data_IF_076917808058
#
_entry.id   IF_076917808058
#
_cell.length_a   1.000
_cell.length_b   1.000
_cell.length_c   1.000
_cell.angle_alpha   90.00
_cell.angle_beta   90.00
_cell.angle_gamma   90.00
#
_symmetry.space_group_name_H-M   'P 1'
#
loop_
_entity.id
_entity.type
_entity.pdbx_description
1 polymer ?
#
# COMPACT_ATOMS: atom_id res chain seq x y z
N UNK A 1 16.60 17.78 35.46
CA UNK A 1 16.39 18.83 34.60
C UNK A 1 16.68 20.01 35.12
N UNK A 2 18.46 20.13 34.21
CA UNK A 2 18.62 19.90 32.87
C UNK A 2 20.40 19.51 33.07
N UNK A 3 20.92 19.00 32.08
CA UNK A 3 21.01 19.31 30.27
C UNK A 3 22.13 18.64 30.09
N UNK A 4 22.45 17.60 30.23
CA UNK A 4 24.24 16.85 30.36
C UNK A 4 24.80 17.46 28.68
N UNK A 5 25.44 18.50 28.26
CA UNK A 5 25.87 18.81 27.03
C UNK A 5 27.21 18.04 27.03
N UNK A 6 27.17 17.26 26.22
CA UNK A 6 28.09 16.56 25.78
C UNK A 6 28.78 17.19 24.49
N UNK A 7 30.68 17.65 25.15
CA UNK A 7 31.14 18.60 23.99
C UNK A 7 32.45 17.09 23.93
N UNK A 8 32.06 16.71 22.55
CA UNK A 8 32.98 15.94 21.97
C UNK A 8 34.12 16.53 21.30
N UNK A 9 35.00 16.94 22.01
CA UNK A 9 36.43 16.98 20.69
C UNK A 9 36.96 16.11 19.94
N UNK A 10 37.12 16.78 19.08
CA UNK A 10 37.65 15.45 17.74
C UNK A 10 38.56 16.44 17.11
N UNK A 11 39.97 16.41 17.59
CA UNK A 11 40.99 16.74 17.55
C UNK A 11 41.39 16.23 15.99
N UNK A 12 41.54 17.39 14.91
CA UNK A 12 41.58 17.30 13.51
C UNK A 12 43.27 17.10 13.12
N UNK A 13 43.95 15.85 13.57
CA UNK A 13 45.49 16.24 12.50
C UNK A 13 45.12 15.97 10.97
N UNK A 14 45.36 16.95 10.35
CA UNK A 14 44.83 16.78 9.01
C UNK A 14 46.30 17.40 8.20
N UNK A 15 46.68 15.79 7.32
CA UNK A 15 47.33 16.18 6.71
C UNK A 15 47.30 14.75 5.25
N UNK A 16 45.97 14.86 4.62
CA UNK A 16 46.55 14.34 2.84
C UNK A 16 44.88 15.13 2.94
N UNK A 17 44.83 15.63 1.75
CA UNK A 17 43.55 15.96 0.39
C UNK A 17 42.45 15.46 0.60
N UNK A 18 41.43 16.44 1.03
CA UNK A 18 39.91 15.84 0.26
C UNK A 18 39.88 15.45 -0.69
N UNK A 19 38.42 14.26 -0.96
CA UNK A 19 38.04 13.83 -1.81
C UNK A 19 37.36 12.71 -1.23
N UNK A 20 37.87 11.80 0.02
CA UNK A 20 36.76 11.34 0.72
C UNK A 20 35.72 11.17 1.60
N UNK A 21 36.14 12.24 2.58
CA UNK A 21 35.29 12.71 3.62
C UNK A 21 33.72 13.55 2.68
N UNK A 22 33.62 13.99 2.03
CA UNK A 22 32.31 14.43 1.40
C UNK A 22 32.17 13.89 0.71
N UNK A 23 32.38 12.36 0.58
CA UNK A 23 31.97 11.50 -0.29
C UNK A 23 30.70 10.29 0.65
N UNK A 24 31.45 10.10 1.67
CA UNK A 24 30.92 9.66 3.12
C UNK A 24 30.02 10.97 4.09
N UNK A 25 29.92 12.41 3.70
CA UNK A 25 29.07 12.92 4.32
C UNK A 25 27.73 13.23 3.82
N UNK A 26 28.05 12.91 2.08
CA UNK A 26 27.27 12.61 1.43
C UNK A 26 26.17 11.60 1.22
N UNK A 27 26.86 10.47 1.38
CA UNK A 27 26.22 9.09 1.43
C UNK A 27 25.92 8.98 2.91
N UNK A 28 26.17 9.81 3.63
CA UNK A 28 25.48 9.59 5.24
C UNK A 28 24.13 10.67 5.07
N UNK A 29 24.40 11.42 5.06
CA UNK A 29 22.67 12.36 4.69
C UNK A 29 21.91 11.55 3.50
N UNK A 30 22.07 11.25 2.50
CA UNK A 30 21.09 10.67 1.60
C UNK A 30 20.47 9.32 2.56
N UNK A 31 21.84 8.39 3.37
CA UNK A 31 20.99 7.22 3.19
C UNK A 31 20.46 7.64 4.90
N UNK A 32 20.14 8.94 5.88
CA UNK A 32 19.78 9.15 6.47
C UNK A 32 18.23 9.69 6.25
N UNK A 33 18.27 10.72 5.13
CA UNK A 33 17.28 11.05 4.39
C UNK A 33 16.21 10.43 4.27
N UNK A 34 16.82 9.24 3.14
CA UNK A 34 15.87 8.03 2.72
C UNK A 34 15.55 7.16 3.47
N UNK A 35 16.52 6.88 4.58
CA UNK A 35 15.89 6.04 5.27
C UNK A 35 14.94 6.32 6.30
N UNK A 36 14.74 7.50 6.77
CA UNK A 36 13.77 8.11 7.66
C UNK A 36 12.90 8.15 6.66
N UNK A 37 12.47 8.72 5.22
CA UNK A 37 11.39 8.72 4.63
C UNK A 37 11.01 7.08 4.02
N UNK A 38 11.58 6.27 3.92
CA UNK A 38 11.38 4.54 4.08
C UNK A 38 10.82 3.84 5.27
N UNK A 39 11.69 4.32 6.51
CA UNK A 39 10.94 3.90 7.90
C UNK A 39 9.15 4.61 7.92
N UNK A 40 9.28 6.36 7.55
CA UNK A 40 8.13 6.55 7.77
C UNK A 40 7.14 5.93 6.74
N UNK A 41 7.68 6.01 5.38
CA UNK A 41 6.32 5.22 4.04
C UNK A 41 6.17 3.92 4.45
N UNK A 42 6.97 3.09 5.59
CA UNK A 42 6.58 1.50 5.92
C UNK A 42 5.77 2.07 6.84
N UNK A 43 6.17 2.38 7.97
CA UNK A 43 5.37 2.57 8.97
C UNK A 43 4.05 2.89 9.21
N UNK A 44 4.09 4.15 8.05
CA UNK A 44 2.89 4.82 7.64
C UNK A 44 1.70 3.81 6.91
N UNK A 45 1.92 3.31 6.06
CA UNK A 45 1.93 2.14 5.35
C UNK A 45 1.28 0.92 5.84
N UNK A 46 2.10 0.54 7.07
CA UNK A 46 1.76 -0.54 8.04
C UNK A 46 0.60 0.12 9.23
N UNK A 47 0.99 1.50 9.84
CA UNK A 47 -0.14 1.90 10.25
C UNK A 47 -1.63 2.55 9.56
N UNK A 48 -1.18 2.90 8.70
CA UNK A 48 -2.42 3.49 7.80
C UNK A 48 -3.57 1.82 7.04
N UNK A 49 -2.87 0.99 7.08
CA UNK A 49 -3.44 -0.17 6.53
C UNK A 49 -4.02 -0.67 8.24
N UNK A 50 -3.40 -0.74 9.09
CA UNK A 50 -3.56 -1.47 10.42
C UNK A 50 -5.25 -0.11 10.96
N UNK A 51 -4.63 0.70 10.64
CA UNK A 51 -6.14 2.02 10.97
C UNK A 51 -7.23 1.73 9.80
N UNK A 52 -6.98 1.21 8.68
CA UNK A 52 -8.10 0.78 7.92
C UNK A 52 -8.42 -0.32 8.01
N UNK A 53 -7.53 -2.05 8.60
CA UNK A 53 -8.23 -2.88 9.54
C UNK A 53 -9.61 -2.45 10.62
N UNK A 54 -8.92 -1.33 11.61
CA UNK A 54 -9.26 -1.73 12.87
C UNK A 54 -10.57 -0.47 12.41
N UNK A 55 -10.89 0.47 11.38
CA UNK A 55 -11.55 1.35 11.02
C UNK A 55 -12.55 0.65 10.31
N UNK A 56 -12.40 -0.88 9.57
CA UNK A 56 -13.34 -1.78 8.67
C UNK A 56 -13.82 -2.41 9.64
N UNK A 57 -13.36 -3.15 10.76
CA UNK A 57 -14.16 -3.84 11.87
C UNK A 57 -14.72 -3.42 12.83
N UNK A 58 -14.52 -1.67 12.84
CA UNK A 58 -15.44 -1.29 14.06
C UNK A 58 -16.41 -0.68 13.08
N UNK A 59 -16.26 0.26 11.96
CA UNK A 59 -17.54 0.25 10.39
C UNK A 59 -18.28 -1.21 10.75
N UNK A 60 -18.05 -2.48 10.48
CA UNK A 60 -18.92 -3.38 10.35
C UNK A 60 -19.73 -3.46 11.49
N UNK A 61 -18.84 -3.60 12.52
CA UNK A 61 -19.68 -3.80 13.95
C UNK A 61 -20.45 -2.65 14.61
N UNK A 62 -20.62 -1.50 13.85
CA UNK A 62 -21.33 -0.26 14.45
C UNK A 62 -22.24 -0.82 13.20
N UNK A 63 -21.98 -1.00 12.15
CA UNK A 63 -23.02 -1.21 11.07
C UNK A 63 -24.38 -2.83 11.36
N UNK A 64 -23.43 -3.79 11.89
CA UNK A 64 -24.38 -4.71 12.81
C UNK A 64 -25.18 -4.19 14.11
N UNK A 65 -24.47 -3.56 14.74
CA UNK A 65 -25.31 -2.61 15.98
C UNK A 65 -26.24 -1.71 15.69
N UNK A 66 -26.30 -0.70 14.78
CA UNK A 66 -26.86 -0.25 14.27
C UNK A 66 -27.81 -0.27 13.05
N UNK A 67 -27.75 -1.30 12.00
CA UNK A 67 -28.40 -1.31 11.27
C UNK A 67 -29.77 -2.31 11.08
N UNK A 68 -30.21 -2.50 12.39
CA UNK A 68 -31.49 -3.17 12.37
C UNK A 68 -32.86 -2.71 12.12
N UNK A 69 -32.57 -1.74 12.45
CA UNK A 69 -33.63 -0.93 12.54
C UNK A 69 -33.61 1.16 12.43
N UNK A 70 -33.91 1.39 11.25
CA UNK A 70 -34.59 2.62 10.72
C UNK A 70 -33.37 3.37 10.01
N UNK A 71 -33.14 2.76 8.35
CA UNK A 71 -32.82 3.47 7.17
C UNK A 71 -32.34 2.68 6.45
N UNK A 72 -32.89 3.10 5.33
CA UNK A 72 -33.21 2.44 3.89
C UNK A 72 -31.42 2.11 3.37
N UNK A 73 -31.08 1.64 4.10
CA UNK A 73 -29.70 0.66 3.36
C UNK A 73 -30.50 0.09 2.08
N UNK A 74 -30.57 1.15 1.11
CA UNK A 74 -30.45 -0.53 -0.23
C UNK A 74 -29.80 -1.48 -0.08
N UNK A 75 -30.52 -2.82 0.35
CA UNK A 75 -29.31 -3.94 0.66
C UNK A 75 -28.85 -4.14 -1.35
N UNK A 76 -26.97 -3.41 -1.00
CA UNK A 76 -26.78 -3.50 -2.50
C UNK A 76 -25.92 -5.20 -2.56
N UNK A 77 -26.92 -6.05 -2.96
CA UNK A 77 -26.05 -7.70 -3.02
C UNK A 77 -25.11 -7.17 -3.88
N UNK A 78 -24.04 -7.32 -3.55
CA UNK A 78 -22.36 -7.16 -4.18
C UNK A 78 -22.43 -8.48 -4.54
N UNK A 79 -22.31 -8.75 -6.07
CA UNK A 79 -22.18 -9.86 -6.84
C UNK A 79 -20.41 -9.86 -7.43
N UNK A 80 -20.10 -11.43 -7.77
CA UNK A 80 -18.91 -11.97 -8.31
C UNK A 80 -19.10 -11.46 -9.53
N UNK A 81 -18.68 -10.25 -10.41
CA UNK A 81 -18.53 -10.42 -11.79
C UNK A 81 -17.90 -11.44 -12.93
N UNK A 82 -18.48 -11.43 -13.91
CA UNK A 82 -17.54 -12.04 -15.06
C UNK A 82 -16.10 -10.86 -15.07
N UNK A 83 -14.92 -11.82 -15.43
CA UNK A 83 -13.51 -10.86 -16.15
C UNK A 83 -13.94 -10.28 -17.12
N UNK A 84 -15.25 -9.90 -17.95
CA UNK A 84 -15.32 -9.03 -19.03
C UNK A 84 -16.24 -8.16 -17.91
N UNK A 85 -16.85 -8.37 -17.31
CA UNK A 85 -17.72 -6.75 -16.91
C UNK A 85 -16.58 -6.27 -15.67
N UNK A 86 -15.58 -6.99 -14.88
CA UNK A 86 -14.53 -6.56 -13.85
C UNK A 86 -13.50 -5.53 -15.38
N UNK A 87 -13.34 -6.09 -16.35
CA UNK A 87 -12.59 -5.06 -17.12
C UNK A 87 -13.12 -3.96 -17.37
N UNK A 88 -14.34 -4.27 -18.15
CA UNK A 88 -15.54 -2.65 -17.92
C UNK A 88 -15.75 -2.30 -17.04
N UNK A 89 -15.70 -2.35 -15.69
CA UNK A 89 -15.65 -1.77 -14.48
C UNK A 89 -14.22 -0.96 -14.58
N UNK A 90 -13.03 -1.87 -14.59
CA UNK A 90 -11.94 -0.74 -14.46
C UNK A 90 -11.68 0.37 -15.48
N UNK A 91 -11.97 0.00 -17.19
CA UNK A 91 -11.84 0.70 -18.00
C UNK A 91 -12.71 2.25 -17.45
N UNK A 92 -13.83 2.11 -17.12
CA UNK A 92 -14.54 3.76 -16.08
C UNK A 92 -14.15 4.30 -15.04
N UNK A 93 -13.43 3.13 -13.89
CA UNK A 93 -12.89 3.64 -13.16
C UNK A 93 -11.89 4.61 -13.46
N UNK A 94 -10.93 5.90 -12.27
CA UNK A 94 -10.50 6.64 -12.76
C UNK A 94 -9.24 6.68 -11.15
N UNK A 95 -9.34 5.55 -10.56
CA UNK A 95 -8.14 5.57 -9.56
C UNK A 95 -6.82 5.82 -9.94
N UNK A 96 -6.63 4.82 -10.80
CA UNK A 96 -5.62 4.54 -11.48
C UNK A 96 -4.74 5.76 -12.23
N UNK A 97 -5.42 6.93 -12.03
CA UNK A 97 -5.67 8.05 -12.97
C UNK A 97 -4.81 9.28 -11.48
N UNK A 98 -5.17 8.77 -10.81
CA UNK A 98 -4.31 9.40 -9.52
C UNK A 98 -3.15 9.36 -9.44
N UNK A 99 -2.37 10.82 -8.84
CA UNK A 99 -1.35 10.79 -8.10
C UNK A 99 -0.74 9.80 -7.27
N UNK A 100 0.40 9.26 -7.13
CA UNK A 100 0.96 8.52 -6.04
C UNK A 100 1.38 9.80 -5.22
N UNK A 101 1.10 10.09 -4.05
CA UNK A 101 1.62 11.02 -2.96
C UNK A 101 2.18 10.44 -2.08
N UNK A 102 3.04 10.56 -1.55
CA UNK A 102 3.96 9.46 0.08
C UNK A 102 3.09 10.32 0.97
N UNK A 103 2.40 9.60 1.94
CA UNK A 103 1.73 10.05 2.84
C UNK A 103 0.25 10.82 3.25
N UNK A 104 0.18 10.76 2.02
CA UNK A 104 -1.41 11.29 1.37
C UNK A 104 -2.27 10.56 0.88
N UNK A 105 -1.59 10.02 -0.14
CA UNK A 105 -2.77 9.02 -1.39
C UNK A 105 -1.28 8.11 -1.94
N UNK A 106 -1.45 6.78 -0.93
CA UNK A 106 -0.48 5.78 -0.84
C UNK A 106 -0.94 4.72 -1.43
N UNK A 107 -0.46 3.07 -1.74
CA UNK A 107 -1.39 1.69 -2.45
C UNK A 107 -2.20 1.37 -1.40
N UNK A 108 -2.48 1.69 -0.10
CA UNK A 108 -4.12 1.81 0.76
C UNK A 108 -5.06 2.34 -0.13
N UNK A 109 -4.83 4.07 -0.47
CA UNK A 109 -5.73 4.56 -0.69
C UNK A 109 -6.44 4.19 -2.40
N UNK A 110 -5.62 3.94 -2.97
CA UNK A 110 -5.46 3.18 -4.39
C UNK A 110 -6.42 1.94 -4.21
N UNK A 111 -6.29 0.91 -3.40
CA UNK A 111 -6.76 0.32 -3.00
C UNK A 111 -8.17 0.20 -3.04
N UNK A 112 -8.84 0.69 -1.67
CA UNK A 112 -9.30 1.32 -0.86
C UNK A 112 -10.07 1.89 -1.59
N UNK A 113 -10.04 2.88 -2.33
CA UNK A 113 -10.47 3.82 -3.43
C UNK A 113 -11.34 2.89 -4.83
N UNK A 114 -10.49 2.04 -5.07
CA UNK A 114 -10.69 1.16 -6.41
C UNK A 114 -12.49 0.06 -5.57
N UNK A 115 -11.95 -0.27 -4.21
CA UNK A 115 -12.77 -1.40 -3.68
C UNK A 115 -14.40 -0.47 -3.47
N UNK A 116 -14.06 0.75 -2.83
CA UNK A 116 -15.52 1.56 -2.60
C UNK A 116 -16.20 1.58 -4.22
N UNK A 117 -15.14 2.37 -5.11
CA UNK A 117 -16.03 2.69 -6.43
C UNK A 117 -16.87 1.01 -7.22
N UNK A 118 -16.13 0.02 -6.89
CA UNK A 118 -16.78 -1.40 -7.36
C UNK A 118 -17.89 -1.32 -6.46
N UNK A 119 -18.07 -1.62 -5.47
CA UNK A 119 -19.31 -1.74 -4.30
C UNK A 119 -20.20 -0.48 -4.97
N UNK A 120 -20.10 0.38 -5.01
CA UNK A 120 -21.13 1.56 -5.32
C UNK A 120 -21.33 1.10 -7.33
N UNK A 121 -21.15 0.12 -7.68
CA UNK A 121 -21.81 -0.31 -8.65
C UNK A 121 -21.96 -1.67 -8.60
N UNK A 122 -21.85 -2.06 -7.09
CA UNK A 122 -22.40 -3.65 -6.90
C UNK A 122 -21.48 -4.71 -6.88
N UNK A 123 -20.39 -4.59 -7.43
CA UNK A 123 -19.27 -5.07 -7.64
C UNK A 123 -18.50 -5.45 -6.34
N UNK A 124 -18.38 -6.73 -6.36
CA UNK A 124 -17.83 -7.42 -5.23
C UNK A 124 -16.44 -7.58 -5.27
N UNK A 125 -15.62 -6.96 -4.44
CA UNK A 125 -14.21 -6.72 -4.21
C UNK A 125 -13.52 -6.98 -3.28
N UNK A 126 -12.31 -7.87 -3.02
CA UNK A 126 -11.76 -7.61 -2.39
C UNK A 126 -10.42 -6.89 -1.91
N UNK A 127 -10.48 -6.24 -0.67
CA UNK A 127 -9.33 -5.71 0.00
C UNK A 127 -7.65 -6.70 -0.31
N UNK A 128 -6.90 -6.51 -0.54
CA UNK A 128 -5.43 -7.11 -0.31
C UNK A 128 -4.46 -6.99 -0.02
N UNK A 129 -3.78 -7.60 1.11
CA UNK A 129 -2.59 -6.94 1.79
C UNK A 129 -1.31 -8.04 1.46
N UNK A 130 -0.55 -7.28 1.11
CA UNK A 130 0.86 -7.83 0.64
C UNK A 130 1.95 -7.15 1.93
N UNK A 131 2.62 -8.67 2.32
CA UNK A 131 3.83 -7.99 3.02
C UNK A 131 4.77 -8.75 2.44
N UNK A 132 6.15 -8.31 2.92
CA UNK A 132 7.43 -8.57 2.56
C UNK A 132 8.20 -8.86 4.05
N UNK A 133 9.48 -8.72 4.05
CA UNK A 133 10.23 -8.33 5.16
C UNK A 133 10.69 -6.69 5.44
N UNK A 134 10.68 -6.34 4.61
CA UNK A 134 11.17 -4.68 4.30
C UNK A 134 9.70 -3.70 4.53
N UNK A 135 9.01 -3.99 3.64
CA UNK A 135 7.94 -3.72 2.92
C UNK A 135 6.48 -4.17 2.85
N UNK A 136 5.42 -3.34 3.00
CA UNK A 136 3.87 -3.51 2.77
C UNK A 136 3.48 -2.84 1.49
N UNK A 137 2.28 -3.95 0.85
CA UNK A 137 1.78 -3.23 -0.05
C UNK A 137 0.55 -3.82 -0.27
N UNK A 138 -0.49 -2.52 -0.75
CA UNK A 138 -2.03 -2.63 -0.98
C UNK A 138 -2.90 -3.53 -2.79
N UNK A 139 -3.17 -4.14 -2.61
CA UNK A 139 -4.03 -3.95 -4.40
C UNK A 139 -5.67 -4.73 -4.36
N UNK A 140 -6.17 -4.96 -4.99
CA UNK A 140 -7.40 -5.50 -4.86
C UNK A 140 -7.52 -6.75 -5.63
N UNK A 141 -8.72 -7.39 -5.57
CA UNK A 141 -8.55 -9.05 -6.02
C UNK A 141 -10.27 -9.03 -6.19
N UNK A 142 -10.65 -9.41 -7.33
CA UNK A 142 -12.08 -9.51 -7.56
C UNK A 142 -12.68 -11.28 -8.02
N UNK A 143 -13.49 -12.16 -7.41
CA UNK A 143 -13.65 -13.13 -7.26
C UNK A 143 -15.07 -13.33 -8.95
N UNK A 144 -13.93 -13.37 -10.36
CA UNK A 144 -15.10 -13.67 -11.47
C UNK A 144 -15.45 -14.88 -11.14
N UNK A 145 -16.52 -14.85 -11.62
CA UNK A 145 -17.51 -16.30 -11.98
C UNK A 145 -17.09 -17.04 -12.83
N UNK A 146 -16.67 -16.42 -13.98
CA UNK A 146 -15.98 -17.27 -15.07
C UNK A 146 -14.18 -17.83 -15.29
N UNK A 147 -13.38 -16.98 -14.61
CA UNK A 147 -12.30 -16.94 -14.62
C UNK A 147 -11.48 -17.33 -12.94
N UNK A 148 -12.19 -17.13 -11.57
CA UNK A 148 -11.92 -17.25 -10.63
C UNK A 148 -11.13 -16.22 -9.68
N UNK A 149 -10.46 -15.85 -9.15
CA UNK A 149 -9.81 -15.08 -8.63
C UNK A 149 -9.08 -14.44 -8.91
N UNK A 150 -9.00 -13.10 -9.26
CA UNK A 150 -7.96 -12.00 -10.35
C UNK A 150 -7.51 -11.01 -9.17
N UNK A 151 -6.37 -11.02 -8.93
CA UNK A 151 -5.57 -10.03 -8.14
C UNK A 151 -5.29 -8.29 -9.51
N UNK A 152 -5.66 -7.17 -8.97
CA UNK A 152 -5.81 -6.46 -9.71
C UNK A 152 -4.87 -5.55 -8.85
N UNK A 153 -3.68 -4.72 -9.80
CA UNK A 153 -3.02 -3.59 -8.78
C UNK A 153 -3.82 -1.71 -9.64
N UNK A 154 -4.18 -2.02 -8.40
CA UNK A 154 -5.05 -0.42 -8.77
C UNK A 154 -4.28 0.81 -9.37
N UNK A 155 -3.13 1.04 -9.22
CA UNK A 155 -2.20 2.35 -9.39
C UNK A 155 -2.22 1.97 -11.06
N UNK A 156 -2.68 0.71 -12.04
CA UNK A 156 -2.57 0.69 -13.10
C UNK A 156 -3.69 -0.23 -13.78
N UNK A 157 -4.70 -0.59 -13.23
CA UNK A 157 -5.45 -1.64 -13.72
C UNK A 157 -4.74 -2.89 -14.46
N UNK A 158 -3.46 -3.09 -13.93
CA UNK A 158 -3.21 -4.33 -14.33
C UNK A 158 -3.48 -5.87 -13.59
N UNK A 159 -3.17 -6.74 -14.65
CA UNK A 159 -3.41 -8.33 -13.52
C UNK A 159 -2.19 -8.64 -12.59
N UNK A 160 -2.31 -8.76 -11.91
CA UNK A 160 -1.00 -9.08 -11.05
C UNK A 160 -0.73 -10.89 -10.73
N UNK A 161 0.10 -11.64 -10.85
CA UNK A 161 0.48 -12.91 -10.24
C UNK A 161 1.48 -12.76 -8.98
N UNK A 162 0.44 -13.24 -8.13
CA UNK A 162 0.90 -13.24 -6.67
C UNK A 162 1.54 -14.59 -5.95
N UNK A 163 3.10 -14.77 -6.07
CA UNK A 163 2.99 -16.10 -5.25
C UNK A 163 3.95 -15.94 -4.29
N UNK A 164 3.78 -16.03 -2.80
CA UNK A 164 4.54 -16.57 -1.99
C UNK A 164 5.86 -17.15 -1.89
N UNK A 165 7.08 -16.33 -1.69
CA UNK A 165 8.38 -16.77 -2.02
C UNK A 165 8.93 -15.70 -3.52
N UNK A 166 7.92 -15.33 -4.34
CA UNK A 166 8.36 -14.91 -5.17
C UNK A 166 8.31 -13.26 -5.09
N UNK A 167 9.08 -12.19 -5.89
CA UNK A 167 8.87 -10.42 -5.67
C UNK A 167 7.81 -10.20 -6.24
N UNK A 168 7.46 -8.77 -6.23
CA UNK A 168 5.66 -8.45 -6.23
C UNK A 168 6.90 -7.56 -8.02
N UNK A 169 5.91 -8.06 -8.63
CA UNK A 169 5.98 -7.32 -10.04
C UNK A 169 6.07 -5.77 -11.06
N UNK A 170 6.42 -4.86 -9.83
CA UNK A 170 6.63 -3.58 -9.97
C UNK A 170 6.75 -3.08 -10.86
N UNK A 171 7.87 -3.14 -11.56
CA UNK A 171 8.25 -2.48 -13.14
C UNK A 171 6.80 -2.77 -13.91
N UNK A 172 6.71 -4.45 -14.07
CA UNK A 172 5.73 -5.45 -14.91
C UNK A 172 4.47 -4.27 -14.49
N UNK A 173 4.04 -4.04 -13.38
CA UNK A 173 2.59 -3.47 -13.10
C UNK A 173 2.46 -1.99 -13.53
N UNK A 174 3.51 -1.72 -13.13
CA UNK A 174 3.57 0.02 -13.30
C UNK A 174 3.44 0.91 -11.96
N UNK A 175 3.09 -0.12 -11.08
CA UNK A 175 3.04 0.58 -9.72
C UNK A 175 4.15 0.93 -9.20
N UNK A 176 4.49 2.07 -8.36
CA UNK A 176 5.45 2.85 -7.46
C UNK A 176 5.96 1.62 -6.62
N UNK A 177 6.93 1.65 -6.83
CA UNK A 177 8.32 0.54 -6.06
C UNK A 177 8.36 1.10 -4.90
N UNK A 178 8.40 0.31 -3.25
CA UNK A 178 9.23 0.83 -2.39
C UNK A 178 10.15 0.15 -2.81
N UNK A 179 11.08 0.67 -2.33
CA UNK A 179 12.63 0.12 -2.45
C UNK A 179 13.35 -1.15 -1.91
N UNK A 180 14.37 -2.36 -2.79
CA UNK A 180 14.14 -3.49 -2.99
C UNK A 180 12.99 -4.37 -3.22
N UNK A 181 12.64 -4.01 -4.48
CA UNK A 181 11.67 -4.67 -5.50
C UNK A 181 11.85 -5.97 -5.77
N UNK A 182 13.13 -6.89 -5.52
CA UNK A 182 13.58 -8.08 -5.40
C UNK A 182 12.97 -8.90 -4.45
N UNK A 183 12.63 -8.21 -3.05
CA UNK A 183 12.08 -8.70 -2.01
C UNK A 183 11.03 -9.38 -2.27
N UNK A 184 10.71 -11.13 -1.37
CA UNK A 184 9.89 -12.01 -1.65
C UNK A 184 8.39 -11.73 -0.96
N UNK A 185 7.45 -11.72 -1.58
CA UNK A 185 7.07 -11.70 -0.48
C UNK A 185 6.54 -12.94 0.15
N UNK A 186 6.51 -12.30 1.78
CA UNK A 186 6.36 -13.36 2.43
C UNK A 186 4.83 -13.69 3.45
N UNK A 187 3.70 -12.79 2.72
CA UNK A 187 2.56 -13.18 3.46
C UNK A 187 1.41 -12.37 2.19
N UNK A 188 0.21 -13.06 1.74
CA UNK A 188 -0.99 -12.38 1.24
C UNK A 188 -2.16 -12.45 2.18
N UNK A 189 -2.84 -11.76 2.44
CA UNK A 189 -4.12 -11.69 3.02
C UNK A 189 -5.49 -10.89 1.97
N UNK A 190 -6.15 -11.72 2.26
CA UNK A 190 -7.72 -11.59 1.11
C UNK A 190 -8.57 -11.31 2.21
N UNK A 191 -8.90 -9.99 1.96
CA UNK A 191 -10.07 -9.31 3.06
C UNK A 191 -10.93 -8.76 2.25
N UNK A 192 -12.60 -9.67 2.43
CA UNK A 192 -14.06 -9.51 1.88
C UNK A 192 -15.09 -8.35 2.96
#
# INVERSE_FOLDING_TARGET
>A
IEGLTVSVFIVYTSTIGGTYSDKIAAAYEDSYDNGYAQTYDVGYQEASNEAYDKGYDKGYEIGLETGSKAGVATHVELYNPTHKEMREFLARDKTDSNPFVIGEYVCSDFAAQLNNNAEANGIRVAYVRIRSKEWGHAIVAFETVDRGLIFIEPQSDREVELVIGKPYPWYWVGAVSPLASYDPITEIQIIW
#
